data_IF_745034714257
#
_entry.id   IF_745034714257
#
_cell.length_a   1.000
_cell.length_b   1.000
_cell.length_c   1.000
_cell.angle_alpha   90.00
_cell.angle_beta   90.00
_cell.angle_gamma   90.00
#
_symmetry.space_group_name_H-M   'P 1'
#
loop_
_entity.id
_entity.type
_entity.pdbx_description
1 polymer ?
#
# COMPACT_ATOMS: atom_id res chain seq x y z
N UNK A 1 32.31 9.80 1.56
CA UNK A 1 31.66 11.48 1.84
C UNK A 1 31.06 11.46 3.70
N UNK A 2 31.83 11.43 4.59
CA UNK A 2 31.27 11.78 5.84
C UNK A 2 30.20 12.33 6.06
N UNK A 3 29.19 11.66 6.79
CA UNK A 3 28.14 12.47 7.63
C UNK A 3 28.97 12.30 9.05
N UNK A 4 28.91 13.69 9.42
CA UNK A 4 29.06 14.28 10.63
C UNK A 4 27.41 14.72 11.48
N UNK A 5 27.66 13.50 12.38
CA UNK A 5 26.77 13.77 13.48
C UNK A 5 27.00 15.05 14.66
N UNK A 6 26.72 15.33 14.78
CA UNK A 6 27.15 16.27 15.70
C UNK A 6 25.84 15.72 17.38
N UNK A 7 26.69 15.65 18.44
CA UNK A 7 26.45 15.45 19.99
C UNK A 7 26.78 16.49 20.27
N UNK A 8 25.60 17.34 20.78
CA UNK A 8 25.77 18.30 21.81
C UNK A 8 25.60 17.43 22.86
N UNK A 9 26.72 17.62 23.51
CA UNK A 9 27.03 16.68 24.93
C UNK A 9 27.53 18.30 25.76
N UNK A 10 26.60 18.39 26.16
CA UNK A 10 26.57 19.28 27.80
C UNK A 10 27.48 18.74 28.62
N UNK A 11 28.83 19.06 28.25
CA UNK A 11 30.02 18.43 29.55
C UNK A 11 29.79 19.17 30.78
N UNK A 12 29.83 18.80 31.59
CA UNK A 12 29.82 19.26 33.18
C UNK A 12 31.19 17.84 33.15
N UNK A 13 32.33 18.58 34.73
CA UNK A 13 33.71 17.84 34.20
C UNK A 13 33.15 16.53 35.96
N UNK A 14 33.33 15.85 35.21
CA UNK A 14 33.00 14.69 36.66
C UNK A 14 33.76 14.09 37.00
N UNK A 15 35.11 14.80 36.56
CA UNK A 15 36.47 14.78 36.86
C UNK A 15 36.94 15.00 38.42
N UNK A 16 36.12 16.02 38.84
CA UNK A 16 36.98 16.87 40.03
C UNK A 16 35.42 16.91 41.30
N UNK A 17 35.03 15.96 40.68
CA UNK A 17 33.44 16.02 41.86
C UNK A 17 34.06 14.58 42.40
N UNK A 18 34.79 13.69 41.74
CA UNK A 18 35.40 12.30 42.15
C UNK A 18 36.51 11.88 43.01
N UNK A 19 37.16 13.29 42.48
CA UNK A 19 38.59 13.57 43.85
C UNK A 19 38.79 13.88 44.75
N UNK A 20 37.71 14.97 45.10
CA UNK A 20 37.65 15.49 46.37
C UNK A 20 36.69 14.63 47.68
N UNK A 21 35.85 13.79 46.81
CA UNK A 21 34.94 13.04 47.93
C UNK A 21 35.51 11.63 48.32
N UNK A 22 36.62 10.93 47.39
CA UNK A 22 37.18 9.98 47.76
C UNK A 22 38.06 10.19 49.07
N UNK A 23 39.09 11.22 48.55
CA UNK A 23 40.15 11.85 50.23
C UNK A 23 39.19 12.96 50.88
N UNK A 24 39.05 12.25 52.06
CA UNK A 24 38.49 13.33 53.27
C UNK A 24 39.75 14.32 53.75
N UNK A 25 39.73 15.29 54.03
CA UNK A 25 40.61 16.25 54.42
C UNK A 25 41.25 15.78 56.18
N UNK A 26 42.43 16.07 55.82
CA UNK A 26 42.78 14.79 57.38
C UNK A 26 43.34 15.56 58.69
N UNK A 27 42.62 16.33 58.33
CA UNK A 27 41.61 17.13 59.63
C UNK A 27 40.35 16.52 60.43
N UNK A 28 39.93 15.59 60.04
CA UNK A 28 38.49 15.09 60.38
C UNK A 28 38.65 14.24 61.39
N UNK A 29 38.16 13.72 62.32
CA UNK A 29 37.79 12.37 63.04
C UNK A 29 38.06 11.15 62.42
N UNK A 30 38.67 10.12 62.76
CA UNK A 30 38.23 9.03 62.17
C UNK A 30 36.42 8.21 62.12
N UNK A 31 35.75 9.44 63.13
CA UNK A 31 34.63 8.59 63.07
C UNK A 31 34.01 9.49 62.28
N UNK A 32 33.99 11.02 61.72
CA UNK A 32 33.65 11.13 61.27
C UNK A 32 34.41 10.88 59.51
N UNK A 33 35.18 10.62 59.39
CA UNK A 33 35.48 10.13 57.78
C UNK A 33 34.49 8.59 57.82
N UNK A 34 34.14 7.85 58.58
CA UNK A 34 33.38 6.63 58.27
C UNK A 34 32.31 6.98 58.38
N UNK A 35 31.52 8.07 58.62
CA UNK A 35 29.91 8.50 58.45
C UNK A 35 29.72 8.89 57.04
N UNK A 36 31.20 9.79 57.14
CA UNK A 36 31.00 10.82 55.45
C UNK A 36 31.19 9.15 54.34
N UNK A 37 31.88 8.48 54.66
CA UNK A 37 32.38 6.92 53.42
C UNK A 37 30.74 6.03 53.68
N UNK A 38 30.04 5.74 54.79
CA UNK A 38 28.54 5.52 55.07
C UNK A 38 27.83 6.02 54.03
N UNK A 39 27.60 7.51 54.45
CA UNK A 39 26.75 8.40 53.68
C UNK A 39 26.73 8.50 52.10
N UNK A 40 28.16 8.20 51.52
CA UNK A 40 28.64 8.20 50.45
C UNK A 40 28.19 6.72 49.92
N UNK A 41 28.19 5.65 50.56
CA UNK A 41 27.82 4.38 49.97
C UNK A 41 26.49 4.71 50.29
N UNK A 42 25.36 5.34 51.26
CA UNK A 42 23.56 5.06 51.13
C UNK A 42 23.95 5.62 49.82
N UNK A 43 24.25 6.79 49.68
CA UNK A 43 24.05 8.15 48.73
C UNK A 43 24.16 7.32 47.26
N UNK A 44 25.50 6.64 46.95
CA UNK A 44 25.64 5.52 45.78
C UNK A 44 24.91 4.52 45.36
N UNK A 45 24.04 3.80 46.67
CA UNK A 45 22.82 2.88 46.49
C UNK A 45 21.49 3.41 45.90
N UNK A 46 21.48 4.55 46.84
CA UNK A 46 20.36 5.29 46.65
C UNK A 46 20.06 5.90 44.90
N UNK A 47 21.46 6.10 44.53
CA UNK A 47 21.57 6.76 43.13
C UNK A 47 21.22 5.86 42.40
N UNK A 48 22.09 4.16 42.32
CA UNK A 48 22.45 3.70 41.94
C UNK A 48 20.82 2.89 41.77
N UNK A 49 19.54 2.57 42.83
CA UNK A 49 17.99 2.38 42.81
C UNK A 49 17.18 3.47 42.13
N UNK A 50 17.63 4.99 41.95
CA UNK A 50 16.91 5.54 41.53
C UNK A 50 17.18 5.64 39.33
N UNK A 51 18.51 5.39 39.29
CA UNK A 51 19.00 4.71 38.44
C UNK A 51 18.57 3.38 37.14
N UNK A 52 17.80 2.60 38.22
CA UNK A 52 17.40 1.37 37.59
C UNK A 52 16.33 2.24 37.00
N UNK A 53 16.75 1.96 35.33
CA UNK A 53 15.82 2.63 34.53
C UNK A 53 14.65 1.52 34.61
N UNK A 54 13.23 2.17 34.38
CA UNK A 54 12.02 1.56 34.33
C UNK A 54 12.43 1.36 32.94
N UNK A 55 11.99 0.18 32.83
CA UNK A 55 12.00 -0.57 31.46
C UNK A 55 11.01 -0.10 30.84
N UNK A 56 11.13 0.58 29.48
CA UNK A 56 9.51 1.09 28.64
C UNK A 56 9.11 0.49 29.07
N UNK A 57 7.69 0.70 29.19
CA UNK A 57 6.46 -0.77 28.56
C UNK A 57 6.43 -1.03 27.85
N UNK A 58 5.90 -1.92 27.36
CA UNK A 58 5.70 -2.98 26.16
C UNK A 58 4.66 -2.01 25.18
N UNK A 59 5.20 -1.96 23.99
CA UNK A 59 4.13 -0.92 23.26
C UNK A 59 2.79 -2.07 23.11
N UNK A 60 2.05 -1.25 23.12
CA UNK A 60 0.31 -1.93 23.39
C UNK A 60 0.26 -2.46 21.62
N UNK A 61 0.20 -3.34 20.82
CA UNK A 61 -0.31 -4.22 20.08
C UNK A 61 -1.97 -4.02 19.55
N UNK A 62 -2.46 -3.26 18.58
CA UNK A 62 -1.99 -2.72 17.12
C UNK A 62 -2.14 -1.44 17.69
N UNK A 63 -2.61 -0.41 18.64
CA UNK A 63 -3.01 0.94 18.72
C UNK A 63 -1.53 2.07 18.60
N UNK A 64 -0.37 1.25 19.47
CA UNK A 64 0.86 1.99 18.90
C UNK A 64 1.99 1.17 18.12
N UNK A 65 1.91 0.33 17.86
CA UNK A 65 2.71 -0.46 16.60
C UNK A 65 2.29 -0.04 15.30
N UNK A 66 0.93 -0.26 14.89
CA UNK A 66 0.56 -0.27 13.33
C UNK A 66 0.28 1.62 12.98
N UNK A 67 0.61 1.91 12.22
CA UNK A 67 0.53 3.04 11.20
C UNK A 67 -0.92 3.27 11.29
N UNK A 68 -1.52 2.27 10.45
CA UNK A 68 -3.09 2.02 9.89
C UNK A 68 -3.33 0.70 10.21
N UNK A 69 -4.78 0.31 10.30
CA UNK A 69 -5.35 -0.93 9.87
C UNK A 69 -4.68 -1.82 8.60
N UNK A 70 -4.35 -2.89 8.76
CA UNK A 70 -3.63 -3.78 8.19
C UNK A 70 -4.55 -3.79 6.69
N UNK A 71 -4.17 -3.80 5.14
CA UNK A 71 -4.78 -4.04 4.05
C UNK A 71 -4.46 -4.99 3.25
N UNK A 72 -5.56 -5.64 2.50
CA UNK A 72 -5.35 -7.27 2.12
C UNK A 72 -5.68 -6.88 0.66
N UNK A 73 -4.71 -6.77 -0.24
CA UNK A 73 -4.47 -6.92 -1.23
C UNK A 73 -4.91 -7.94 -1.88
N UNK A 74 -5.52 -8.09 -3.25
CA UNK A 74 -5.33 -9.80 -4.11
C UNK A 74 -4.98 -9.32 -5.08
N UNK A 75 -3.61 -10.50 -5.41
CA UNK A 75 -2.59 -10.88 -6.37
C UNK A 75 -3.01 -11.87 -6.50
N UNK A 76 -2.73 -11.97 -7.86
CA UNK A 76 -3.20 -13.95 -8.87
C UNK A 76 -3.95 -14.34 -7.83
N UNK A 77 -3.91 -15.76 -6.88
CA UNK A 77 -4.54 -16.18 -6.28
C UNK A 77 -4.36 -16.33 -4.65
N UNK A 78 -3.24 -15.11 -4.68
CA UNK A 78 -2.93 -15.26 -3.56
C UNK A 78 -3.68 -13.81 -2.63
N UNK A 79 -3.93 -13.19 -1.41
CA UNK A 79 -3.76 -11.99 -0.74
C UNK A 79 -2.04 -11.41 -0.22
N UNK A 80 -1.77 -10.38 -0.31
CA UNK A 80 -0.71 -9.75 0.09
C UNK A 80 -1.60 -8.77 1.40
N UNK A 81 -1.03 -9.88 2.81
CA UNK A 81 -1.54 -8.67 4.30
C UNK A 81 -0.61 -7.46 4.04
N UNK A 82 -1.23 -6.06 3.69
CA UNK A 82 0.32 -5.04 4.27
C UNK A 82 -0.05 -4.52 5.24
N UNK A 83 0.79 -4.62 6.20
CA UNK A 83 1.02 -3.76 7.43
C UNK A 83 1.94 -2.68 7.69
N UNK A 84 1.36 -1.81 7.61
CA UNK A 84 2.53 -0.51 8.18
C UNK A 84 2.47 -0.43 9.16
N UNK A 85 4.24 -0.01 9.94
CA UNK A 85 4.35 -0.16 11.02
C UNK A 85 4.88 0.90 11.57
N UNK A 86 5.29 1.45 12.88
CA UNK A 86 6.03 2.92 13.28
C UNK A 86 6.82 2.15 13.77
N UNK A 87 7.54 1.10 13.80
CA UNK A 87 8.54 0.97 14.82
C UNK A 87 9.09 -0.66 13.79
N UNK A 88 10.46 -1.34 14.14
CA UNK A 88 11.13 -2.07 14.04
C UNK A 88 10.29 -3.82 14.42
N UNK A 89 9.13 -4.51 13.90
CA UNK A 89 8.52 -5.44 14.25
C UNK A 89 8.57 -6.95 13.78
N UNK A 90 8.91 -7.89 14.41
CA UNK A 90 8.32 -9.31 14.02
C UNK A 90 6.73 -9.73 13.54
N UNK A 91 6.40 -9.61 12.28
CA UNK A 91 5.06 -9.83 12.04
C UNK A 91 5.22 -11.38 11.58
N UNK A 92 3.97 -12.15 11.99
CA UNK A 92 3.71 -12.84 11.21
C UNK A 92 1.77 -12.90 11.48
N UNK A 93 1.37 -13.86 10.59
CA UNK A 93 -0.12 -14.20 10.34
C UNK A 93 -0.66 -15.65 10.28
N UNK A 94 -1.65 -15.87 11.20
CA UNK A 94 -2.23 -17.22 11.46
C UNK A 94 -3.18 -17.40 10.98
N UNK A 95 -3.75 -18.61 10.03
CA UNK A 95 -4.99 -18.65 9.92
C UNK A 95 -5.45 -20.03 10.25
N UNK A 96 -6.29 -20.61 10.82
CA UNK A 96 -6.99 -22.12 10.88
C UNK A 96 -5.27 -22.56 11.82
N UNK A 97 -4.89 -22.15 12.30
CA UNK A 97 -3.70 -22.77 12.88
C UNK A 97 -2.36 -22.85 12.29
N UNK A 98 -1.62 -22.36 11.07
CA UNK A 98 -1.08 -22.36 9.92
C UNK A 98 -0.15 -20.55 10.60
N UNK A 99 0.59 -20.46 10.12
CA UNK A 99 1.75 -19.29 10.77
C UNK A 99 2.42 -19.16 8.85
N UNK A 100 1.82 -17.75 8.61
CA UNK A 100 2.75 -17.37 7.30
C UNK A 100 3.44 -15.89 8.07
N UNK A 101 4.82 -16.01 7.20
CA UNK A 101 5.77 -14.99 7.80
C UNK A 101 5.73 -13.78 6.63
N UNK A 102 6.24 -12.68 6.48
CA UNK A 102 7.11 -11.90 5.78
C UNK A 102 8.74 -11.85 6.47
N UNK A 103 8.90 -13.03 5.05
CA UNK A 103 10.71 -13.75 5.02
C UNK A 103 11.36 -13.57 3.89
N UNK A 104 12.79 -13.59 3.66
CA UNK A 104 13.34 -13.63 2.62
C UNK A 104 14.14 -14.48 3.52
N UNK A 105 14.76 -15.84 2.22
CA UNK A 105 15.64 -16.77 2.58
C UNK A 105 15.47 -16.94 3.73
N UNK A 106 14.59 -17.32 4.48
CA UNK A 106 14.84 -17.41 6.26
C UNK A 106 14.65 -16.65 7.17
N UNK A 107 15.31 -15.54 6.42
CA UNK A 107 15.55 -14.03 8.07
C UNK A 107 13.89 -13.33 7.35
N UNK A 108 13.51 -13.41 8.71
CA UNK A 108 11.98 -12.29 9.31
C UNK A 108 12.76 -10.92 8.47
N UNK A 109 11.52 -10.28 8.13
CA UNK A 109 11.77 -8.93 7.66
C UNK A 109 10.67 -8.27 8.83
N UNK A 110 12.01 -7.35 9.46
CA UNK A 110 11.54 -6.46 10.72
C UNK A 110 12.08 -5.04 10.04
N UNK A 111 12.88 -4.57 9.43
CA UNK A 111 13.60 -3.71 9.06
C UNK A 111 12.59 -2.07 8.52
N UNK A 112 12.03 -2.82 7.06
CA UNK A 112 11.01 -2.14 6.14
C UNK A 112 9.83 -1.69 6.80
N UNK A 113 9.34 -0.65 7.04
CA UNK A 113 7.83 0.41 7.49
C UNK A 113 6.96 -0.85 7.01
N UNK A 114 6.99 -1.04 6.14
CA UNK A 114 5.68 -2.15 5.65
C UNK A 114 6.23 -3.28 6.05
N UNK A 115 5.19 -4.70 6.41
CA UNK A 115 5.42 -5.65 6.09
C UNK A 115 4.34 -6.51 5.25
N UNK A 116 4.96 -7.55 4.46
CA UNK A 116 3.95 -8.11 3.30
C UNK A 116 4.29 -9.41 3.74
N UNK A 117 2.68 -10.19 4.42
CA UNK A 117 2.17 -11.46 4.57
C UNK A 117 1.41 -12.21 3.65
N UNK A 118 2.24 -12.86 2.63
CA UNK A 118 1.32 -13.60 1.65
C UNK A 118 1.02 -14.31 2.02
N UNK A 119 -0.56 -14.61 1.79
CA UNK A 119 -1.16 -16.23 1.70
C UNK A 119 -2.13 -16.59 0.89
N UNK A 120 -2.19 -17.80 0.75
CA UNK A 120 -3.67 -18.49 -0.24
C UNK A 120 -4.94 -17.96 -0.22
N UNK A 121 -5.75 -17.51 -1.36
CA UNK A 121 -6.88 -16.47 -1.11
C UNK A 121 -7.69 -17.68 -0.69
N UNK A 122 -7.88 -19.21 -1.05
CA UNK A 122 -8.53 -19.90 -0.87
C UNK A 122 -8.51 -20.15 1.01
N UNK A 123 -7.15 -20.28 1.77
CA UNK A 123 -7.24 -20.45 3.15
C UNK A 123 -7.83 -19.47 3.42
N UNK A 124 -7.88 -18.20 3.70
CA UNK A 124 -8.12 -16.64 3.88
C UNK A 124 -9.81 -16.81 3.99
N UNK A 125 -10.24 -16.88 2.57
CA UNK A 125 -11.74 -17.03 2.68
C UNK A 125 -12.18 -18.16 2.73
N UNK A 126 -11.77 -19.06 3.29
CA UNK A 126 -12.61 -20.19 4.06
C UNK A 126 -12.42 -19.91 5.57
N UNK A 127 -11.37 -19.25 6.17
CA UNK A 127 -11.13 -18.93 7.36
C UNK A 127 -12.33 -17.37 8.06
N UNK A 128 -12.44 -17.02 7.16
CA UNK A 128 -12.98 -15.15 7.50
C UNK A 128 -12.57 -14.45 8.47
N UNK A 129 -11.52 -14.45 8.53
CA UNK A 129 -10.90 -14.09 9.89
C UNK A 129 -9.36 -14.61 9.78
N UNK A 130 -8.31 -13.91 10.04
CA UNK A 130 -7.06 -13.72 10.41
C UNK A 130 -6.78 -13.39 11.67
N UNK A 131 -5.25 -13.60 12.51
CA UNK A 131 -4.66 -12.96 13.70
C UNK A 131 -3.05 -12.38 12.88
N UNK A 132 -3.57 -11.41 13.61
CA UNK A 132 -1.48 -10.73 13.16
C UNK A 132 -0.98 -11.03 14.35
N UNK A 133 0.40 -11.52 14.16
CA UNK A 133 1.12 -11.88 15.66
C UNK A 133 2.32 -10.72 15.80
N UNK A 134 2.51 -10.11 16.86
CA UNK A 134 3.46 -8.97 16.90
C UNK A 134 4.15 -9.27 17.81
N UNK A 135 5.81 -9.13 17.74
CA UNK A 135 6.95 -9.02 18.38
C UNK A 135 7.71 -7.39 18.29
N UNK A 136 7.37 -6.31 19.33
CA UNK A 136 8.50 -5.82 18.97
C UNK A 136 9.66 -6.12 19.42
N UNK A 137 10.44 -5.25 17.90
CA UNK A 137 12.09 -5.57 18.37
C UNK A 137 12.69 -4.75 19.41
N UNK A 138 13.60 -4.60 20.09
CA UNK A 138 13.84 -3.87 21.05
C UNK A 138 15.99 -4.00 20.94
N UNK A 139 15.84 -4.90 20.53
CA UNK A 139 17.21 -5.02 19.94
C UNK A 139 17.63 -6.11 19.04
N UNK A 140 18.26 -5.81 18.04
CA UNK A 140 18.32 -6.37 16.61
C UNK A 140 20.12 -5.93 16.55
N UNK A 141 20.90 -7.27 16.57
CA UNK A 141 22.12 -7.39 16.31
C UNK A 141 22.73 -9.01 15.71
N UNK A 142 23.82 -8.98 15.84
CA UNK A 142 25.01 -10.40 15.37
C UNK A 142 24.63 -11.19 16.54
N UNK A 143 24.19 -11.31 17.46
CA UNK A 143 23.96 -12.44 18.58
C UNK A 143 22.93 -11.60 19.64
N UNK A 144 21.80 -12.29 20.30
CA UNK A 144 21.16 -12.09 21.21
C UNK A 144 20.03 -10.98 20.89
N UNK A 145 19.26 -10.97 19.28
CA UNK A 145 18.45 -9.89 19.72
C UNK A 145 17.49 -9.95 20.78
N UNK A 146 16.85 -9.02 20.93
CA UNK A 146 15.63 -8.93 22.01
C UNK A 146 14.24 -8.64 21.51
N UNK A 147 13.33 -8.96 22.19
CA UNK A 147 11.80 -8.76 21.48
C UNK A 147 10.64 -8.54 22.70
N UNK A 148 10.03 -7.58 22.57
CA UNK A 148 9.11 -7.45 23.62
C UNK A 148 8.27 -9.07 23.23
N UNK A 149 6.91 -9.49 24.37
CA UNK A 149 6.07 -10.58 24.35
C UNK A 149 5.22 -10.54 23.09
N UNK A 150 4.75 -11.72 22.78
CA UNK A 150 4.32 -11.73 21.83
C UNK A 150 2.66 -11.18 22.20
N UNK A 151 2.04 -10.44 20.83
CA UNK A 151 0.45 -9.72 21.23
C UNK A 151 -0.15 -9.82 19.56
N UNK A 152 -1.41 -10.27 20.54
CA UNK A 152 -2.49 -10.71 18.77
C UNK A 152 -3.34 -10.13 18.72
N UNK A 153 -3.70 -9.95 17.64
CA UNK A 153 -5.03 -9.39 17.32
C UNK A 153 -5.69 -9.94 15.91
N UNK A 154 -6.99 -10.52 16.14
CA UNK A 154 -7.50 -10.75 14.93
C UNK A 154 -8.69 -9.53 14.19
N UNK A 155 -8.36 -9.96 13.08
CA UNK A 155 -9.76 -9.26 12.60
C UNK A 155 -10.36 -10.31 11.10
N UNK A 156 -11.33 -9.51 11.10
CA UNK A 156 -12.45 -10.47 10.30
C UNK A 156 -12.46 -10.05 8.82
N UNK A 157 -12.45 -11.27 8.13
CA UNK A 157 -12.53 -10.91 6.42
C UNK A 157 -13.45 -11.23 5.89
N UNK A 158 -14.27 -10.79 5.19
CA UNK A 158 -14.81 -10.89 4.25
C UNK A 158 -15.14 -10.84 2.96
N UNK A 159 -14.79 -12.59 2.25
CA UNK A 159 -14.25 -12.23 1.03
C UNK A 159 -15.39 -12.13 0.29
N UNK A 160 -15.35 -12.15 -1.01
CA UNK A 160 -16.16 -11.68 -2.26
C UNK A 160 -17.02 -12.71 -2.31
N UNK A 161 -18.22 -13.75 -1.70
CA UNK A 161 -18.89 -14.93 -2.33
C UNK A 161 -20.17 -14.79 -3.28
N UNK A 162 -20.43 -13.81 -3.54
CA UNK A 162 -21.52 -13.03 -4.25
C UNK A 162 -20.82 -13.12 -5.74
N UNK A 163 -22.16 -13.05 -6.31
CA UNK A 163 -21.76 -13.29 -7.93
C UNK A 163 -22.99 -12.52 -8.95
N UNK A 164 -23.75 -11.72 -7.90
CA UNK A 164 -24.62 -10.45 -8.29
C UNK A 164 -24.31 -9.09 -7.59
N UNK A 165 -24.84 -8.31 -7.99
CA UNK A 165 -25.19 -7.17 -7.27
C UNK A 165 -23.29 -6.62 -6.31
N UNK A 166 -22.47 -6.77 -6.94
CA UNK A 166 -21.46 -6.45 -6.70
C UNK A 166 -20.87 -5.20 -6.19
N UNK A 167 -20.36 -4.52 -5.39
CA UNK A 167 -20.30 -3.26 -5.13
C UNK A 167 -18.54 -2.94 -5.19
N UNK A 168 -18.19 -1.87 -6.02
CA UNK A 168 -16.95 -1.65 -6.10
C UNK A 168 -16.57 -0.32 -6.27
N UNK A 169 -16.04 0.03 -5.33
CA UNK A 169 -15.73 1.82 -5.39
C UNK A 169 -14.20 1.67 -5.82
N UNK A 170 -14.13 2.91 -6.83
CA UNK A 170 -12.70 2.80 -7.61
C UNK A 170 -12.47 4.32 -7.04
N UNK A 171 -10.76 4.43 -6.63
CA UNK A 171 -10.51 5.83 -6.62
C UNK A 171 -8.77 5.93 -7.21
N UNK A 172 -8.62 6.75 -7.78
CA UNK A 172 -7.68 7.58 -8.79
C UNK A 172 -7.28 8.89 -8.43
N UNK A 173 -6.21 9.41 -8.36
CA UNK A 173 -6.42 10.72 -8.80
C UNK A 173 -6.28 11.22 -7.82
N UNK A 174 -6.15 10.83 -6.54
CA UNK A 174 -6.23 11.35 -4.97
C UNK A 174 -4.94 12.49 -4.42
N UNK A 175 -3.95 12.54 -4.79
CA UNK A 175 -2.84 13.05 -5.14
C UNK A 175 -2.55 13.54 -3.60
N UNK A 176 -2.34 12.70 -2.79
CA UNK A 176 -2.18 12.93 -1.12
C UNK A 176 -3.72 13.33 -0.18
N UNK A 177 -4.51 13.13 -0.94
CA UNK A 177 -6.01 13.61 -0.07
C UNK A 177 -6.59 12.27 0.30
N UNK A 178 -6.68 12.23 1.88
CA UNK A 178 -7.29 11.54 2.70
C UNK A 178 -8.53 11.06 2.64
N UNK A 179 -9.09 12.44 3.47
CA UNK A 179 -10.17 12.67 3.80
C UNK A 179 -11.40 12.48 2.65
N UNK A 180 -11.40 13.09 1.69
CA UNK A 180 -12.34 13.53 0.94
C UNK A 180 -12.95 12.31 -0.31
N UNK A 181 -11.22 11.69 -0.14
CA UNK A 181 -11.41 10.19 -0.62
C UNK A 181 -12.27 8.81 0.29
N UNK A 182 -12.06 9.40 1.32
CA UNK A 182 -12.35 8.16 1.96
C UNK A 182 -13.94 8.39 2.35
N UNK A 183 -14.08 9.52 2.71
CA UNK A 183 -15.86 10.44 2.91
C UNK A 183 -16.79 9.95 1.44
N UNK A 184 -15.94 9.99 0.32
CA UNK A 184 -17.02 9.26 -1.02
C UNK A 184 -17.25 8.20 -0.86
N UNK A 185 -16.68 6.73 -0.78
CA UNK A 185 -16.41 5.53 -0.48
C UNK A 185 -17.55 5.39 0.68
N UNK A 186 -18.00 6.32 1.76
CA UNK A 186 -18.98 5.96 2.12
C UNK A 186 -20.49 5.95 2.10
N UNK A 187 -20.89 6.15 0.60
CA UNK A 187 -21.18 5.63 -0.57
C UNK A 187 -21.95 4.25 -0.43
N UNK A 188 -20.92 3.31 -0.18
CA UNK A 188 -21.57 2.04 -0.23
C UNK A 188 -21.22 1.52 1.43
N UNK A 189 -20.64 2.37 1.85
CA UNK A 189 -20.93 1.23 3.68
C UNK A 189 -20.47 0.65 4.17
N UNK A 190 -20.67 -0.29 4.96
CA UNK A 190 -20.33 -2.07 4.74
C UNK A 190 -20.87 -2.88 3.95
N UNK A 191 -21.35 -2.20 2.59
CA UNK A 191 -21.83 -2.99 1.62
C UNK A 191 -20.69 -2.95 0.51
N UNK A 192 -19.91 -2.51 0.66
CA UNK A 192 -18.66 -2.24 -0.20
C UNK A 192 -18.28 -3.74 -0.47
N UNK A 193 -17.62 -4.12 -1.38
CA UNK A 193 -17.08 -5.66 -1.81
C UNK A 193 -15.69 -5.47 -2.22
N UNK A 194 -14.86 -4.53 -2.84
CA UNK A 194 -14.32 -4.17 -3.16
C UNK A 194 -13.74 -2.80 -3.26
N UNK A 195 -12.73 -2.64 -2.90
CA UNK A 195 -11.89 -1.09 -2.85
C UNK A 195 -10.80 -1.16 -4.42
N UNK A 196 -11.02 -0.61 -4.94
CA UNK A 196 -9.83 -0.35 -6.56
C UNK A 196 -9.07 0.95 -5.95
N UNK A 197 -7.88 1.22 -5.52
CA UNK A 197 -6.75 2.33 -5.58
C UNK A 197 -6.42 2.23 -7.15
N UNK A 198 -6.66 3.04 -7.68
CA UNK A 198 -5.80 2.94 -9.15
C UNK A 198 -5.12 4.28 -9.72
N UNK A 199 -4.18 4.64 -8.95
CA UNK A 199 -2.88 4.80 -9.30
C UNK A 199 -3.05 6.34 -9.24
N UNK A 200 -2.02 7.51 -8.71
CA UNK A 200 -1.56 8.75 -8.41
C UNK A 200 -2.63 9.02 -7.16
N UNK A 201 -2.22 8.00 -6.21
CA UNK A 201 -3.29 8.27 -4.92
C UNK A 201 -1.97 9.17 -4.58
N UNK A 202 -0.68 8.83 -4.86
CA UNK A 202 0.07 9.95 -4.11
C UNK A 202 0.42 11.33 -4.95
N UNK A 203 1.03 12.40 -4.92
CA UNK A 203 1.37 13.65 -5.73
C UNK A 203 2.84 12.96 -6.62
N UNK A 204 3.58 12.08 -5.67
CA UNK A 204 4.92 12.02 -6.09
C UNK A 204 5.52 11.31 -4.71
N UNK A 205 7.06 10.55 -5.43
CA UNK A 205 7.36 9.55 -4.01
C UNK A 205 8.60 10.12 -3.74
N UNK A 206 8.70 11.54 -3.24
CA UNK A 206 9.73 12.45 -3.11
C UNK A 206 10.50 11.70 -1.74
N UNK A 207 9.14 11.03 -0.70
CA UNK A 207 9.46 10.25 0.70
C UNK A 207 8.69 9.42 0.65
N UNK A 208 9.34 8.50 1.64
CA UNK A 208 8.22 6.93 2.26
C UNK A 208 6.94 7.49 2.87
N UNK A 209 6.70 8.82 3.43
CA UNK A 209 5.45 9.22 4.06
C UNK A 209 4.28 9.21 3.16
N UNK A 210 4.97 9.48 1.50
CA UNK A 210 3.74 9.81 0.42
C UNK A 210 3.41 8.14 -0.21
N UNK A 211 4.46 7.25 0.33
CA UNK A 211 3.65 5.69 -0.18
C UNK A 211 2.56 5.43 0.79
N UNK A 212 2.97 5.58 2.42
CA UNK A 212 1.73 5.62 3.69
C UNK A 212 0.33 6.15 2.89
N UNK A 213 0.54 6.44 1.76
CA UNK A 213 -1.29 7.16 1.50
C UNK A 213 -1.91 6.40 1.20
N UNK A 214 -1.68 5.27 0.28
CA UNK A 214 -2.33 4.36 -0.14
C UNK A 214 -2.78 3.39 1.49
N UNK A 215 -2.14 3.55 2.48
CA UNK A 215 -2.84 3.04 3.04
C UNK A 215 -3.56 3.63 4.88
N UNK A 216 -3.25 4.89 4.57
CA UNK A 216 -4.31 5.58 4.98
C UNK A 216 -5.21 5.76 4.63
N UNK A 217 -5.45 5.99 3.25
CA UNK A 217 -6.85 5.34 2.78
C UNK A 217 -7.56 3.69 2.57
N UNK A 218 -6.90 2.72 2.03
CA UNK A 218 -7.72 1.55 2.23
C UNK A 218 -7.52 1.15 3.61
N UNK A 219 -6.74 1.14 4.42
CA UNK A 219 -6.67 0.72 5.73
C UNK A 219 -7.84 1.68 6.60
N UNK A 220 -8.08 2.72 6.38
CA UNK A 220 -9.18 3.39 6.67
C UNK A 220 -10.75 3.23 6.07
N UNK A 221 -10.73 3.08 5.18
CA UNK A 221 -11.90 2.07 4.89
C UNK A 221 -12.02 0.80 4.52
N UNK A 222 -11.35 0.04 4.60
CA UNK A 222 -11.58 -1.70 5.10
C UNK A 222 -11.34 -1.90 6.16
N UNK A 223 -10.61 -1.08 6.75
CA UNK A 223 -10.09 -2.45 8.42
C UNK A 223 -9.07 -3.38 8.01
N UNK A 224 -8.72 -3.70 7.05
CA UNK A 224 -8.49 -5.38 6.79
C UNK A 224 -9.26 -5.91 6.14
N UNK A 225 -10.63 -5.60 6.25
CA UNK A 225 -12.05 -6.32 6.47
C UNK A 225 -12.35 -6.96 4.79
N UNK A 226 -11.72 -6.49 4.06
CA UNK A 226 -12.39 -6.53 2.49
C UNK A 226 -11.24 -6.50 1.37
N UNK A 227 -11.19 -7.29 0.29
CA UNK A 227 -10.32 -7.11 -0.48
C UNK A 227 -9.81 -5.58 -1.21
N UNK A 228 -8.42 -5.46 -1.63
CA UNK A 228 -8.36 -4.30 -2.27
C UNK A 228 -7.32 -4.79 -3.08
N UNK A 229 -7.51 -4.24 -4.56
CA UNK A 229 -6.87 -3.97 -5.68
C UNK A 229 -5.66 -2.57 -5.76
N UNK A 230 -4.89 -2.48 -6.24
CA UNK A 230 -4.04 -1.69 -6.44
C UNK A 230 -3.08 -1.72 -7.97
N UNK A 231 -3.02 -0.17 -8.34
CA UNK A 231 -2.84 0.26 -9.56
C UNK A 231 -1.85 0.65 -9.34
N UNK A 232 -0.51 0.82 -9.76
CA UNK A 232 0.44 2.54 -9.74
C UNK A 232 -0.01 3.54 -10.76
N UNK A 233 0.10 4.62 -10.53
CA UNK A 233 -0.26 5.58 -11.88
C UNK A 233 0.95 6.19 -12.16
N UNK A 234 1.09 7.61 -13.21
CA UNK A 234 2.56 7.86 -13.24
C UNK A 234 3.27 8.80 -12.46
N UNK A 235 2.48 9.57 -11.55
CA UNK A 235 2.96 10.24 -10.26
C UNK A 235 3.65 9.39 -9.43
N UNK A 236 3.52 7.60 -8.71
CA UNK A 236 4.69 7.04 -8.62
C UNK A 236 5.43 6.38 -9.06
N UNK A 237 5.89 6.79 -10.26
CA UNK A 237 7.23 6.86 -10.79
C UNK A 237 8.54 8.13 -10.66
N UNK A 238 7.60 8.97 -9.83
CA UNK A 238 8.14 10.84 -9.58
C UNK A 238 8.80 10.62 -8.63
N UNK A 239 10.43 10.96 -7.95
CA UNK A 239 10.99 11.31 -6.69
C UNK A 239 11.70 10.21 -6.53
N UNK A 240 12.77 10.80 -4.82
CA UNK A 240 13.43 10.20 -4.29
C UNK A 240 13.49 8.73 -4.30
N UNK A 241 12.53 8.07 -3.46
CA UNK A 241 12.19 6.93 -3.49
C UNK A 241 11.04 5.84 -4.19
N UNK A 242 10.78 6.52 -5.49
CA UNK A 242 10.11 5.86 -6.72
C UNK A 242 10.39 4.32 -6.61
N UNK A 243 11.94 3.99 -6.66
CA UNK A 243 12.22 2.78 -6.90
C UNK A 243 12.54 1.65 -5.78
N UNK A 244 11.76 2.56 -4.86
CA UNK A 244 11.63 1.21 -3.40
C UNK A 244 10.01 1.03 -3.45
N UNK A 245 8.99 1.78 -4.47
CA UNK A 245 7.65 1.29 -4.38
C UNK A 245 7.07 -0.28 -4.22
N UNK A 246 7.99 -0.55 -5.07
CA UNK A 246 7.89 -2.65 -5.06
C UNK A 246 8.21 -2.99 -3.57
N UNK A 247 9.25 -2.33 -2.80
CA UNK A 247 9.15 -2.97 -1.39
C UNK A 247 8.02 -3.01 -0.41
N UNK A 248 6.98 -1.90 -1.04
CA UNK A 248 5.79 -0.88 0.10
C UNK A 248 4.65 -1.27 -0.40
N UNK A 249 4.60 -1.41 -1.93
CA UNK A 249 3.23 -1.84 -2.60
C UNK A 249 2.83 -3.37 -3.22
N UNK A 250 1.48 -3.65 -3.06
CA UNK A 250 1.42 -5.21 -3.57
C UNK A 250 2.12 -5.19 -4.87
N UNK A 251 2.46 -6.46 -5.33
CA UNK A 251 3.05 -7.02 -6.47
C UNK A 251 3.48 -8.16 -6.49
N UNK A 252 3.97 -8.80 -7.43
CA UNK A 252 3.99 -10.09 -8.09
C UNK A 252 5.62 -10.11 -8.65
N UNK A 253 6.08 -10.92 -7.81
CA UNK A 253 7.46 -11.02 -8.41
C UNK A 253 8.22 -9.43 -8.35
N UNK A 254 8.42 -8.71 -7.48
CA UNK A 254 8.72 -7.28 -7.99
C UNK A 254 7.67 -6.05 -8.95
N UNK A 255 6.89 -6.66 -9.69
CA UNK A 255 6.22 -6.30 -10.82
C UNK A 255 4.60 -5.68 -10.09
N UNK A 256 4.55 -4.31 -10.95
CA UNK A 256 3.56 -3.73 -10.44
C UNK A 256 2.27 -3.60 -11.69
N UNK A 257 2.36 -4.58 -12.30
CA UNK A 257 1.44 -5.37 -13.15
C UNK A 257 1.27 -6.78 -12.84
N UNK A 258 0.00 -7.32 -12.52
CA UNK A 258 -0.23 -8.52 -12.57
C UNK A 258 -1.42 -8.64 -12.45
N UNK A 259 -2.28 -10.37 -12.44
CA UNK A 259 -3.44 -10.30 -12.52
C UNK A 259 -3.61 -10.89 -11.19
N UNK A 260 -5.42 -10.59 -10.82
CA UNK A 260 -5.91 -10.74 -9.75
C UNK A 260 -7.27 -11.99 -9.68
N UNK A 261 -7.23 -12.43 -8.81
CA UNK A 261 -8.51 -12.65 -8.58
C UNK A 261 -9.64 -12.43 -7.46
N UNK A 262 -10.79 -12.53 -7.26
CA UNK A 262 -12.02 -11.66 -6.38
C UNK A 262 -13.10 -12.24 -6.34
N UNK A 263 -13.29 -13.57 -6.10
CA UNK A 263 -14.52 -14.28 -6.14
C UNK A 263 -14.83 -14.73 -7.52
N UNK A 264 -16.02 -14.38 -8.10
CA UNK A 264 -16.20 -14.49 -9.59
C UNK A 264 -15.79 -13.07 -10.37
N UNK A 265 -14.97 -12.33 -9.88
CA UNK A 265 -14.13 -11.62 -10.52
C UNK A 265 -12.53 -11.59 -10.84
N UNK A 266 -12.21 -11.60 -12.23
CA UNK A 266 -11.06 -11.56 -13.01
C UNK A 266 -10.64 -10.29 -13.35
N UNK A 267 -9.22 -9.97 -12.83
CA UNK A 267 -9.13 -8.95 -13.52
C UNK A 267 -7.36 -8.83 -13.93
N UNK A 268 -7.10 -7.73 -14.56
CA UNK A 268 -5.50 -7.44 -15.29
C UNK A 268 -4.97 -6.18 -14.74
N UNK A 269 -4.45 -5.89 -14.24
CA UNK A 269 -3.67 -4.78 -13.85
C UNK A 269 -2.83 -4.29 -14.91
N UNK A 270 -2.72 -3.39 -15.57
CA UNK A 270 -1.79 -2.64 -16.67
C UNK A 270 -1.24 -1.41 -15.72
N UNK A 271 -0.03 -1.54 -16.34
CA UNK A 271 1.03 -0.24 -15.81
C UNK A 271 1.23 0.43 -16.70
N UNK A 272 1.07 1.72 -16.95
CA UNK A 272 1.33 2.50 -18.65
C UNK A 272 2.73 3.31 -18.15
N UNK A 273 3.21 3.41 -16.87
CA UNK A 273 4.71 4.02 -16.71
C UNK A 273 4.11 5.57 -17.13
N UNK A 274 4.67 6.31 -16.88
CA UNK A 274 5.15 7.64 -17.56
C UNK A 274 4.15 8.57 -19.00
N UNK A 275 3.82 9.33 -18.82
CA UNK A 275 2.60 9.60 -19.34
C UNK A 275 3.30 10.56 -21.33
N UNK A 276 4.59 10.57 -21.08
CA UNK A 276 5.41 11.14 -22.02
C UNK A 276 6.44 10.45 -22.13
N UNK A 277 7.53 11.01 -23.14
CA UNK A 277 8.23 10.05 -23.73
C UNK A 277 9.72 9.89 -22.37
N UNK A 278 10.56 8.66 -22.59
CA UNK A 278 11.49 8.65 -21.35
C UNK A 278 12.57 9.98 -21.50
N UNK A 279 12.61 10.32 -22.59
CA UNK A 279 13.96 11.61 -22.95
C UNK A 279 13.26 13.00 -22.34
N UNK A 280 11.72 13.03 -22.03
CA UNK A 280 11.23 14.06 -21.25
C UNK A 280 12.01 14.82 -20.37
N UNK A 281 12.49 16.25 -20.74
CA UNK A 281 13.07 17.08 -19.67
C UNK A 281 12.38 16.67 -18.02
N UNK A 282 11.11 16.62 -17.83
CA UNK A 282 10.70 16.57 -16.75
C UNK A 282 11.27 15.27 -16.05
N UNK A 283 11.38 14.39 -16.53
CA UNK A 283 11.86 13.31 -16.30
C UNK A 283 13.58 13.00 -15.51
N UNK A 284 14.07 13.77 -16.37
CA UNK A 284 15.77 14.48 -16.01
C UNK A 284 16.44 12.64 -16.48
N UNK A 285 15.99 12.19 -17.45
CA UNK A 285 16.72 10.34 -17.28
C UNK A 285 16.39 9.91 -16.62
N UNK A 286 15.53 9.37 -15.47
CA UNK A 286 14.88 8.67 -14.56
C UNK A 286 14.17 7.61 -14.50
N UNK A 287 13.75 7.68 -15.46
CA UNK A 287 12.68 7.01 -16.39
C UNK A 287 12.96 6.00 -17.40
N UNK A 288 12.61 4.52 -17.27
CA UNK A 288 12.47 3.80 -18.79
C UNK A 288 11.06 3.22 -18.94
N UNK A 289 10.70 3.67 -19.60
CA UNK A 289 9.18 3.54 -19.49
C UNK A 289 8.83 2.56 -20.73
N UNK A 290 9.64 3.10 -22.31
CA UNK A 290 8.87 2.22 -23.43
C UNK A 290 9.27 0.76 -23.19
N UNK A 291 10.67 0.62 -23.09
CA UNK A 291 11.18 -0.93 -22.52
C UNK A 291 10.82 -1.73 -21.38
N UNK A 292 10.07 -1.03 -20.26
CA UNK A 292 9.15 -1.54 -19.28
C UNK A 292 7.72 -2.13 -20.09
N UNK A 293 7.34 -1.17 -21.12
CA UNK A 293 6.34 -1.77 -21.53
C UNK A 293 6.47 -2.53 -22.56
N UNK A 294 7.11 -2.99 -22.93
CA UNK A 294 7.79 -4.32 -23.84
C UNK A 294 7.57 -5.26 -23.28
N UNK A 295 8.47 -4.99 -21.81
CA UNK A 295 8.70 -6.40 -20.59
C UNK A 295 6.52 -6.67 -20.31
N UNK A 296 5.92 -5.63 -20.26
CA UNK A 296 4.72 -6.05 -19.64
C UNK A 296 3.55 -6.25 -21.30
N UNK A 297 4.43 -6.01 -22.43
CA UNK A 297 3.42 -6.54 -23.73
C UNK A 297 3.57 -8.58 -23.64
N UNK A 298 4.78 -8.67 -22.81
CA UNK A 298 5.19 -10.08 -23.07
C UNK A 298 4.28 -10.78 -21.79
N UNK A 299 4.46 -10.14 -20.75
CA UNK A 299 3.61 -10.42 -19.52
C UNK A 299 1.95 -10.81 -20.16
N UNK A 300 1.74 -9.53 -20.40
CA UNK A 300 -0.20 -9.46 -21.48
C UNK A 300 -0.19 -11.13 -22.17
N UNK A 301 0.95 -11.22 -23.17
CA UNK A 301 1.00 -12.47 -24.47
C UNK A 301 0.84 -13.63 -23.11
N UNK A 302 1.47 -14.11 -21.75
CA UNK A 302 2.27 -15.15 -21.16
C UNK A 302 0.95 -15.16 -20.11
N UNK A 303 -0.23 -14.32 -19.82
CA UNK A 303 -1.38 -14.42 -19.40
C UNK A 303 -2.53 -14.85 -20.79
N UNK A 304 -2.60 -14.18 -21.79
CA UNK A 304 -3.36 -15.06 -23.02
C UNK A 304 -3.13 -16.66 -23.30
N UNK A 305 -1.65 -16.92 -23.30
CA UNK A 305 -1.75 -18.10 -23.47
C UNK A 305 -1.77 -19.36 -22.04
N UNK A 306 -2.40 -18.52 -20.58
CA UNK A 306 -2.58 -19.20 -19.90
C UNK A 306 -4.01 -18.98 -19.56
N UNK A 307 -4.87 -18.36 -20.80
CA UNK A 307 -6.57 -18.49 -20.27
C UNK A 307 -6.96 -19.30 -19.53
N UNK A 308 -6.64 -20.58 -19.82
CA UNK A 308 -7.61 -21.30 -19.00
C UNK A 308 -7.66 -21.55 -17.63
N UNK A 309 -6.37 -20.76 -17.14
CA UNK A 309 -6.53 -20.80 -15.33
C UNK A 309 -6.56 -19.43 -15.25
N UNK A 310 -6.54 -18.48 -15.83
CA UNK A 310 -6.91 -16.77 -16.07
C UNK A 310 -8.34 -16.58 -16.43
N UNK A 311 -8.70 -16.13 -17.10
CA UNK A 311 -10.04 -15.67 -17.27
C UNK A 311 -10.87 -16.33 -17.88
N UNK A 312 -10.67 -17.04 -18.65
CA UNK A 312 -11.37 -18.93 -18.90
C UNK A 312 -11.73 -19.66 -17.50
N UNK A 313 -11.41 -19.63 -16.51
CA UNK A 313 -11.83 -20.52 -15.60
C UNK A 313 -13.31 -20.51 -15.24
N UNK A 314 -13.58 -21.70 -15.36
CA UNK A 314 -14.88 -21.59 -15.12
C UNK A 314 -15.99 -20.97 -14.11
N UNK A 315 -15.42 -20.41 -12.75
CA UNK A 315 -15.98 -19.64 -11.91
C UNK A 315 -15.41 -17.82 -12.10
N UNK A 316 -14.75 -18.02 -13.36
CA UNK A 316 -14.76 -16.23 -13.74
C UNK A 316 -16.12 -15.70 -14.28
N UNK A 317 -16.73 -14.84 -13.86
CA UNK A 317 -18.38 -14.15 -14.60
C UNK A 317 -17.77 -12.66 -15.31
N UNK A 318 -16.66 -11.98 -14.26
CA UNK A 318 -16.36 -10.50 -15.12
C UNK A 318 -15.30 -10.59 -14.68
N UNK A 319 -14.71 -9.81 -16.04
CA UNK A 319 -13.18 -9.55 -16.67
C UNK A 319 -12.95 -8.13 -16.76
N UNK A 320 -12.04 -7.71 -15.84
CA UNK A 320 -11.56 -6.07 -15.41
C UNK A 320 -10.60 -5.95 -15.99
N UNK A 321 -10.12 -4.73 -16.50
CA UNK A 321 -8.40 -4.11 -16.64
C UNK A 321 -8.98 -3.23 -15.86
N UNK A 322 -7.54 -2.83 -14.78
CA UNK A 322 -7.47 -1.95 -14.26
C UNK A 322 -6.19 -1.23 -14.57
N UNK A 323 -6.30 -0.11 -15.21
CA UNK A 323 -4.95 0.89 -15.69
C UNK A 323 -5.50 2.20 -15.35
N UNK A 324 -3.95 2.88 -14.90
CA UNK A 324 -4.33 3.96 -14.06
C UNK A 324 -4.27 5.24 -15.29
N UNK A 325 -3.42 4.71 -16.49
CA UNK A 325 -3.83 5.71 -17.62
C UNK A 325 -4.25 4.91 -19.03
N UNK A 326 -5.57 5.70 -19.51
CA UNK A 326 -6.00 4.48 -21.05
C UNK A 326 -5.53 4.96 -21.85
N UNK A 327 -5.55 3.70 -22.48
CA UNK A 327 -4.96 3.21 -23.97
C UNK A 327 -5.65 4.49 -25.32
N UNK A 328 -5.40 5.68 -24.79
CA UNK A 328 -5.67 6.49 -26.19
C UNK A 328 -4.43 7.46 -26.63
N UNK A 329 -4.29 7.12 -28.04
CA UNK A 329 -3.57 8.60 -28.28
C UNK A 329 -3.58 9.77 -28.08
N UNK A 330 -3.36 10.30 -27.50
CA UNK A 330 -3.31 12.08 -27.39
C UNK A 330 -2.50 12.54 -28.53
N UNK A 331 -3.08 12.98 -29.71
CA UNK A 331 -2.50 13.70 -30.63
C UNK A 331 -2.41 14.82 -30.59
N UNK A 332 -1.54 15.50 -29.54
CA UNK A 332 -1.18 16.19 -28.70
C UNK A 332 0.29 15.88 -28.13
N UNK A 333 1.36 16.94 -28.40
CA UNK A 333 2.95 16.80 -27.58
C UNK A 333 2.65 17.21 -26.12
N UNK A 334 3.39 17.07 -25.83
CA UNK A 334 4.39 15.74 -25.26
C UNK A 334 3.69 14.79 -25.07
N UNK A 335 2.50 14.31 -24.69
CA UNK A 335 1.49 13.11 -24.99
C UNK A 335 1.25 11.91 -25.84
N UNK A 336 1.79 12.26 -27.53
CA UNK A 336 1.80 11.46 -28.40
C UNK A 336 2.70 10.67 -28.51
N UNK A 337 2.61 9.51 -27.66
CA UNK A 337 3.81 8.21 -26.93
C UNK A 337 2.98 7.06 -27.28
N UNK A 338 3.87 5.96 -27.35
CA UNK A 338 3.42 4.64 -27.86
C UNK A 338 2.37 4.22 -28.10
N UNK A 339 1.84 4.50 -29.79
CA UNK A 339 0.86 4.77 -29.86
C UNK A 339 0.82 2.94 -30.68
N UNK A 340 1.70 2.45 -31.35
CA UNK A 340 1.85 1.35 -31.69
C UNK A 340 1.54 -0.23 -29.91
N UNK A 341 1.92 0.44 -29.26
CA UNK A 341 2.03 -0.65 -28.19
C UNK A 341 0.64 -0.68 -27.69
N UNK A 342 0.09 0.45 -27.46
CA UNK A 342 -0.97 0.55 -27.07
C UNK A 342 -2.55 -0.06 -27.86
N UNK A 343 -2.26 0.13 -29.18
CA UNK A 343 -2.97 -0.32 -30.41
C UNK A 343 -2.64 -1.66 -30.13
N UNK A 344 -1.43 -2.48 -29.75
CA UNK A 344 -1.37 -4.09 -29.94
C UNK A 344 -2.21 -4.33 -28.22
N UNK A 345 -1.98 -3.66 -27.33
CA UNK A 345 -2.54 -4.02 -26.35
C UNK A 345 -4.38 -3.92 -26.72
N UNK A 346 -4.85 -2.82 -26.80
CA UNK A 346 -6.05 -2.97 -27.50
C UNK A 346 -6.21 -4.36 -27.91
N UNK A 347 -5.96 -4.59 -28.86
CA UNK A 347 -6.02 -5.57 -29.88
C UNK A 347 -6.11 -7.02 -29.21
N UNK A 348 -4.79 -7.12 -28.53
CA UNK A 348 -4.94 -8.58 -27.88
C UNK A 348 -5.96 -8.69 -27.12
N UNK A 349 -6.26 -7.50 -26.13
CA UNK A 349 -7.18 -7.42 -24.87
C UNK A 349 -8.42 -7.85 -25.46
N UNK A 350 -8.91 -6.83 -26.95
CA UNK A 350 -10.04 -7.21 -27.30
C UNK A 350 -10.22 -8.70 -27.93
N UNK A 351 -9.62 -9.18 -28.57
CA UNK A 351 -9.56 -10.13 -29.50
C UNK A 351 -9.37 -11.61 -28.57
N UNK A 352 -8.81 -11.62 -27.02
CA UNK A 352 -8.42 -13.03 -26.60
C UNK A 352 -9.28 -12.43 -24.87
N UNK A 353 -8.93 -11.67 -24.48
CA UNK A 353 -9.49 -11.46 -23.00
C UNK A 353 -10.97 -11.17 -22.64
N UNK A 354 -11.40 -10.51 -23.89
CA UNK A 354 -13.01 -10.02 -23.71
C UNK A 354 -13.50 -9.29 -22.73
N UNK A 355 -12.98 -8.01 -22.19
CA UNK A 355 -12.93 -7.71 -20.52
C UNK A 355 -14.46 -6.96 -21.08
N UNK A 356 -15.07 -6.98 -19.76
CA UNK A 356 -16.55 -6.08 -19.52
C UNK A 356 -16.20 -4.76 -19.63
N UNK A 357 -14.97 -4.19 -18.58
CA UNK A 357 -14.77 -3.18 -18.34
C UNK A 357 -13.16 -2.56 -18.37
N UNK A 358 -12.91 -1.46 -18.77
CA UNK A 358 -11.52 -0.94 -18.36
C UNK A 358 -11.63 0.30 -17.30
N UNK A 359 -11.07 0.38 -15.98
CA UNK A 359 -11.26 1.21 -15.32
C UNK A 359 -9.91 2.23 -15.34
N UNK A 360 -9.80 3.68 -15.20
CA UNK A 360 -8.96 4.34 -15.32
C UNK A 360 -9.05 5.51 -14.54
N UNK A 361 -7.62 6.26 -14.51
CA UNK A 361 -7.80 7.53 -13.99
C UNK A 361 -7.35 8.56 -14.89
N UNK A 362 -6.46 9.80 -14.28
CA UNK A 362 -5.17 10.07 -15.13
C UNK A 362 -5.94 11.19 -15.51
N UNK A 363 -7.02 11.43 -16.36
CA UNK A 363 -7.40 12.51 -16.75
C UNK A 363 -8.47 13.68 -15.95
N UNK A 364 -8.24 13.61 -14.80
CA UNK A 364 -8.74 14.37 -13.67
C UNK A 364 -10.61 14.29 -14.28
N UNK A 365 -11.23 13.89 -14.90
CA UNK A 365 -12.68 14.22 -15.22
C UNK A 365 -13.26 12.62 -15.01
N UNK A 366 -14.98 12.59 -15.03
CA UNK A 366 -15.65 11.96 -15.32
C UNK A 366 -16.12 11.81 -16.60
N UNK A 367 -15.81 9.90 -16.68
CA UNK A 367 -16.53 9.91 -17.92
C UNK A 367 -16.74 8.67 -18.39
N UNK A 368 -17.59 8.01 -19.15
CA UNK A 368 -17.90 6.79 -19.63
C UNK A 368 -17.43 6.88 -21.24
N UNK A 369 -16.52 6.24 -21.84
CA UNK A 369 -16.05 5.84 -23.04
C UNK A 369 -16.39 4.45 -23.82
N UNK A 370 -17.45 4.29 -24.74
CA UNK A 370 -17.57 3.20 -25.30
C UNK A 370 -16.86 3.24 -26.22
N UNK A 371 -16.56 1.95 -26.97
CA UNK A 371 -16.29 1.48 -28.33
C UNK A 371 -17.39 2.69 -29.69
N UNK A 372 -16.26 3.38 -30.63
CA UNK A 372 -16.36 4.26 -31.41
C UNK A 372 -16.80 5.31 -31.00
N UNK A 373 -16.50 5.72 -29.60
CA UNK A 373 -16.47 7.86 -28.97
C UNK A 373 -15.23 7.96 -29.97
N UNK A 374 -15.73 8.97 -30.10
CA UNK A 374 -14.11 10.36 -30.57
C UNK A 374 -12.89 10.19 -29.67
N UNK A 375 -12.76 9.47 -28.60
CA UNK A 375 -11.67 9.32 -27.74
C UNK A 375 -11.49 7.78 -28.41
N UNK A 376 -11.79 6.76 -28.50
CA UNK A 376 -11.18 5.44 -28.78
C UNK A 376 -11.00 5.31 -30.04
N UNK A 377 -9.62 5.92 -30.31
CA UNK A 377 -9.11 6.25 -31.40
C UNK A 377 -7.63 4.77 -31.64
N UNK A 378 -7.46 3.85 -30.79
CA UNK A 378 -6.70 2.86 -30.75
C UNK A 378 -7.44 1.65 -30.82
N UNK A 379 -9.10 1.58 -30.76
CA UNK A 379 -9.85 0.74 -30.80
C UNK A 379 -10.00 -0.18 -29.54
N UNK A 380 -10.25 0.46 -28.47
CA UNK A 380 -10.25 0.10 -27.04
C UNK A 380 -10.92 -1.12 -26.79
N UNK A 381 -10.81 -1.59 -25.85
CA UNK A 381 -10.85 -3.34 -25.42
C UNK A 381 -12.42 -3.88 -25.24
N UNK A 382 -12.84 -2.73 -24.78
CA UNK A 382 -14.41 -2.36 -24.27
C UNK A 382 -14.53 -0.89 -24.01
N UNK A 383 -15.83 -1.05 -23.20
CA UNK A 383 -16.22 0.47 -22.20
C UNK A 383 -14.90 0.88 -21.62
N UNK A 384 -14.61 1.89 -21.72
CA UNK A 384 -13.66 2.85 -20.41
C UNK A 384 -14.03 3.72 -19.52
N UNK A 385 -14.29 3.53 -18.16
CA UNK A 385 -14.59 4.33 -17.58
C UNK A 385 -13.95 5.16 -16.78
N UNK A 386 -13.34 6.15 -17.06
CA UNK A 386 -12.28 7.12 -16.63
C UNK A 386 -13.10 7.54 -14.94
N UNK A 387 -12.74 7.35 -13.93
CA UNK A 387 -14.05 7.17 -12.76
C UNK A 387 -12.89 8.34 -11.90
N UNK A 388 -12.42 9.78 -11.89
CA UNK A 388 -11.91 9.98 -10.84
C UNK A 388 -11.82 11.72 -10.78
N UNK A 389 -11.84 12.58 -10.18
CA UNK A 389 -11.81 13.84 -10.49
C UNK A 389 -11.69 14.36 -9.09
N UNK A 390 -9.99 14.88 -8.85
CA UNK A 390 -9.60 15.60 -7.64
C UNK A 390 -10.45 17.33 -8.04
N UNK A 391 -10.97 17.87 -6.75
CA UNK A 391 -11.19 19.27 -6.93
C UNK A 391 -10.50 19.59 -6.59
N UNK A 392 -11.10 21.20 -7.01
CA UNK A 392 -9.53 22.51 -6.65
C UNK A 392 -9.14 22.84 -5.44
N UNK A 393 -10.27 22.06 -4.51
CA UNK A 393 -9.25 21.78 -3.12
C UNK A 393 -9.08 20.29 -2.19
N UNK A 394 -8.25 20.44 -1.36
CA UNK A 394 -8.09 19.16 -0.44
C UNK A 394 -9.43 18.50 -0.50
N UNK A 395 -10.47 19.16 0.02
CA UNK A 395 -11.70 18.36 0.88
C UNK A 395 -12.43 18.01 -0.88
N UNK A 396 -11.81 18.16 -2.02
CA UNK A 396 -13.01 17.88 -2.48
C UNK A 396 -12.66 17.01 -3.93
N UNK A 397 -13.47 16.16 -4.07
CA UNK A 397 -13.02 14.52 -4.39
C UNK A 397 -14.01 14.37 -5.04
N UNK A 398 -14.44 13.34 -6.52
CA UNK A 398 -15.27 12.75 -7.07
C UNK A 398 -14.32 10.97 -7.23
N UNK A 399 -15.27 10.41 -6.79
CA UNK A 399 -14.97 8.83 -6.98
C UNK A 399 -15.69 8.20 -8.01
N UNK A 400 -15.56 6.74 -8.24
CA UNK A 400 -16.29 6.00 -9.05
C UNK A 400 -16.96 5.02 -8.38
N UNK A 401 -18.09 4.61 -7.79
CA UNK A 401 -19.29 3.44 -7.41
C UNK A 401 -19.39 2.75 -8.80
N UNK A 402 -19.23 1.20 -8.89
CA UNK A 402 -19.92 0.48 -9.67
C UNK A 402 -20.52 -0.53 -9.17
N UNK A 403 -21.92 -1.05 -9.71
CA UNK A 403 -22.43 -2.02 -9.05
C UNK A 403 -22.16 -2.88 -10.30
N UNK A 404 -22.31 -4.36 -10.09
CA UNK A 404 -21.95 -5.41 -11.31
C UNK A 404 -23.23 -6.59 -10.84
N UNK A 405 -23.75 -6.31 -12.43
CA UNK A 405 -25.06 -7.93 -12.55
C UNK A 405 -24.31 -8.39 -13.75
N UNK A 406 -24.56 -9.32 -13.77
CA UNK A 406 -24.24 -10.54 -15.06
C UNK A 406 -24.59 -9.64 -16.11
N UNK A 407 -25.78 -8.96 -16.07
CA UNK A 407 -26.48 -8.18 -17.54
C UNK A 407 -25.97 -6.84 -17.51
N UNK A 408 -25.46 -6.32 -16.47
CA UNK A 408 -24.61 -4.63 -16.40
C UNK A 408 -24.11 -4.15 -15.71
N UNK A 409 -22.97 -3.35 -16.21
CA UNK A 409 -23.07 -2.74 -14.91
C UNK A 409 -23.38 -1.07 -14.62
N UNK A 410 -23.75 -0.42 -13.07
CA UNK A 410 -24.44 0.57 -13.00
C UNK A 410 -22.95 1.34 -12.35
N UNK A 411 -23.05 2.50 -13.17
CA UNK A 411 -21.71 3.25 -12.67
C UNK A 411 -22.07 5.02 -12.49
N UNK A 412 -21.95 5.13 -10.71
CA UNK A 412 -22.34 6.18 -10.48
C UNK A 412 -20.78 7.15 -9.80
N UNK A 413 -21.04 7.87 -10.61
CA UNK A 413 -19.84 9.32 -10.38
C UNK A 413 -20.12 10.03 -8.46
N UNK A 414 -19.54 9.56 -7.87
CA UNK A 414 -19.89 10.01 -6.50
C UNK A 414 -18.77 10.68 -5.86
N UNK A 415 -19.51 12.21 -5.65
CA UNK A 415 -18.67 13.41 -4.88
C UNK A 415 -18.57 13.17 -3.18
N UNK A 416 -17.69 13.66 -2.84
CA UNK A 416 -17.44 13.07 -1.07
C UNK A 416 -18.41 13.82 -0.19
N UNK A 417 -19.25 14.26 -0.78
CA UNK A 417 -20.57 14.92 0.18
C UNK A 417 -21.68 13.43 -0.30
N UNK A 418 -21.36 12.61 -1.04
CA UNK A 418 -22.89 11.55 -1.37
C UNK A 418 -23.34 12.02 -2.43
N UNK A 419 -23.31 12.64 -2.96
CA UNK A 419 -24.16 13.30 -3.93
C UNK A 419 -23.61 12.58 -5.21
N UNK A 420 -24.89 12.24 -6.07
CA UNK A 420 -24.15 11.78 -7.37
C UNK A 420 -24.23 13.07 -8.47
N UNK A 421 -22.83 12.43 -8.77
CA UNK A 421 -22.91 14.04 -10.06
C UNK A 421 -23.11 13.74 -11.74
N UNK A 422 -22.68 12.12 -11.55
CA UNK A 422 -23.44 11.17 -12.94
C UNK A 422 -23.47 9.91 -12.69
N UNK A 423 -24.63 9.60 -13.95
CA UNK A 423 -24.95 7.72 -13.50
C UNK A 423 -24.43 7.61 -15.24
N UNK A 424 -24.27 6.57 -15.73
CA UNK A 424 -24.48 5.71 -16.51
C UNK A 424 -24.60 4.20 -16.44
N UNK A 425 -25.03 3.64 -17.42
CA UNK A 425 -25.40 2.17 -17.26
C UNK A 425 -25.02 1.13 -18.73
N UNK A 426 -24.29 0.29 -18.65
CA UNK A 426 -23.09 -0.27 -19.48
C UNK A 426 -23.72 -1.86 -19.58
N UNK A 427 -24.27 -2.15 -20.56
CA UNK A 427 -25.10 -3.14 -20.47
C UNK A 427 -24.32 -4.20 -20.91
N UNK A 428 -23.69 -5.78 -20.61
CA UNK A 428 -22.97 -6.58 -21.20
C UNK A 428 -23.81 -7.28 -22.42
N UNK A 429 -22.89 -7.61 -23.29
CA UNK A 429 -23.19 -8.12 -24.60
C UNK A 429 -23.22 -9.64 -24.46
#
# INVERSE_FOLDING_TARGET
MSFHVFPFAIGFPKAILHYNFMNPPNHLSNAMKKIICILIAIFCVCHAQQQAEKKPEPKKFPEEVLLTPPVVFAIGHDYQIMVPVVTETILSCEINGKTYYDAVNGVICTATPVRRITVPQAELNAAKEYTLCCRVVTKRGEYFSKTEPLQKKTYTFRPLEKTENIKIFMLADTHNRVKAPTDAVKYYGNDLDLLILNGDISEGLSNYNNILTNYKIAGGITNGEIPVVYSRGNHELRGAVAEQLPLYAPNRDGNLYYTFRVGAIWGIVLDCGEDKDDGHAEYGHTVACHPFRLKETEYLKSVIDNAANEYNAADVKYRLIVSHTPFMHINNKPFDIELDIYREWCKLLRENVKPHLMLCGHFHTTRVIRPGHAWDNLGEPCTVIIGSRPGKTMDDYTGTAIELTTEKAAIHFVHNTLKIEGEDVIEFK
#
